data_IF_440884060754
#
_entry.id   IF_440884060754
#
_cell.length_a   1.000
_cell.length_b   1.000
_cell.length_c   1.000
_cell.angle_alpha   90.00
_cell.angle_beta   90.00
_cell.angle_gamma   90.00
#
_symmetry.space_group_name_H-M   'P 1'
#
loop_
_entity.id
_entity.type
_entity.pdbx_description
1 polymer ?
#
# COMPACT_ATOMS: atom_id res chain seq x y z
N UNK A 1 -9.37 15.33 11.10
CA UNK A 1 -10.71 15.84 10.13
C UNK A 1 -12.14 15.41 10.91
N UNK A 2 -13.12 16.31 11.17
CA UNK A 2 -14.34 16.13 11.98
C UNK A 2 -15.04 15.12 11.36
N UNK A 3 -14.92 14.82 9.85
CA UNK A 3 -15.49 13.64 9.33
C UNK A 3 -14.98 12.38 9.39
N UNK A 4 -13.84 12.13 10.50
CA UNK A 4 -13.46 10.83 10.45
C UNK A 4 -13.83 10.30 12.09
N UNK A 5 -14.37 11.08 12.83
CA UNK A 5 -15.46 10.60 13.59
C UNK A 5 -16.45 9.40 13.53
N UNK A 6 -16.09 8.61 14.01
CA UNK A 6 -17.84 7.51 14.14
C UNK A 6 -19.01 8.21 14.39
N UNK A 7 -19.04 8.88 15.70
CA UNK A 7 -19.91 9.41 16.91
C UNK A 7 -20.34 11.10 15.65
N UNK A 8 -19.92 11.07 13.63
CA UNK A 8 -20.37 12.18 13.33
C UNK A 8 -21.84 11.98 12.48
N UNK A 9 -22.11 10.33 12.76
CA UNK A 9 -22.88 10.13 11.46
C UNK A 9 -22.74 9.80 10.15
N UNK A 10 -21.20 8.88 10.23
CA UNK A 10 -21.18 8.62 9.12
C UNK A 10 -21.60 7.95 8.05
N UNK A 11 -22.76 8.82 7.04
CA UNK A 11 -23.25 7.88 6.04
C UNK A 11 -22.36 7.53 4.89
N UNK A 12 -22.53 6.26 4.47
CA UNK A 12 -22.35 5.91 3.12
C UNK A 12 -21.25 6.80 1.96
N UNK A 13 -22.20 7.92 2.01
CA UNK A 13 -21.86 9.46 0.90
C UNK A 13 -20.51 9.49 1.67
N UNK A 14 -20.63 10.21 2.89
CA UNK A 14 -19.43 10.86 3.68
C UNK A 14 -18.14 9.74 4.35
N UNK A 15 -18.51 8.34 3.97
CA UNK A 15 -17.28 7.72 4.13
C UNK A 15 -16.00 7.63 3.27
N UNK A 16 -15.03 8.23 4.05
CA UNK A 16 -13.48 8.10 3.27
C UNK A 16 -13.25 7.09 2.10
N UNK A 17 -13.82 5.56 2.95
CA UNK A 17 -13.54 4.44 2.08
C UNK A 17 -13.77 4.02 0.72
N UNK A 18 -15.21 5.11 0.37
CA UNK A 18 -15.86 4.83 -0.34
C UNK A 18 -15.11 6.02 -1.77
N UNK A 19 -14.59 6.28 -1.52
CA UNK A 19 -13.78 7.82 -2.38
C UNK A 19 -12.78 6.57 -3.32
N UNK A 20 -12.87 6.99 -4.59
CA UNK A 20 -11.60 6.76 -5.50
C UNK A 20 -10.59 6.95 -5.20
N UNK A 21 -9.82 7.87 -4.40
CA UNK A 21 -8.83 8.29 -4.49
C UNK A 21 -8.21 7.09 -3.31
N UNK A 22 -8.97 6.77 -1.98
CA UNK A 22 -9.05 5.81 -1.07
C UNK A 22 -8.52 3.81 -1.74
N UNK A 23 -9.91 3.62 -2.51
CA UNK A 23 -9.69 2.75 -3.12
C UNK A 23 -8.99 2.37 -3.96
N UNK A 24 -8.78 3.29 -4.51
CA UNK A 24 -7.52 3.23 -5.55
C UNK A 24 -5.86 3.07 -5.34
N UNK A 25 -6.03 4.12 -3.92
CA UNK A 25 -4.46 3.68 -3.42
C UNK A 25 -3.95 1.90 -2.45
N UNK A 26 -5.41 1.84 -1.79
CA UNK A 26 -5.22 0.75 -1.13
C UNK A 26 -5.02 -0.38 -2.03
N UNK A 27 -5.55 -0.44 -3.37
CA UNK A 27 -5.93 -1.60 -4.34
C UNK A 27 -4.42 -1.30 -4.97
N UNK A 28 -3.87 -0.64 -5.44
CA UNK A 28 -2.59 0.36 -5.66
C UNK A 28 -1.59 -0.61 -4.79
N UNK A 29 -1.59 0.04 -3.72
CA UNK A 29 -0.28 -0.61 -2.68
C UNK A 29 -0.14 -2.10 -2.33
N UNK A 30 -1.59 -2.54 -1.94
CA UNK A 30 -1.69 -3.67 -1.28
C UNK A 30 -2.02 -5.51 -2.63
N UNK A 31 -1.60 -4.40 -4.18
CA UNK A 31 -1.72 -5.38 -5.23
C UNK A 31 -0.24 -5.27 -5.61
N UNK A 32 -0.04 -6.38 -6.11
CA UNK A 32 1.61 -6.69 -6.30
C UNK A 32 1.56 -6.49 -7.63
N UNK A 33 2.78 -5.47 -8.25
CA UNK A 33 3.13 -4.86 -9.47
C UNK A 33 4.85 -4.93 -9.58
N UNK A 34 5.09 -6.27 -8.76
CA UNK A 34 6.88 -6.50 -9.09
C UNK A 34 6.97 -7.94 -9.16
N UNK A 35 7.89 -8.14 -9.36
CA UNK A 35 8.72 -9.95 -9.70
C UNK A 35 8.15 -10.05 -8.39
N UNK A 36 8.10 -9.94 -7.20
CA UNK A 36 7.98 -10.05 -5.66
C UNK A 36 6.79 -9.78 -4.64
N UNK A 37 6.58 -10.17 -3.90
CA UNK A 37 5.36 -9.87 -2.69
C UNK A 37 5.91 -8.79 -1.43
N UNK A 38 6.75 -8.84 -1.77
CA UNK A 38 7.99 -8.52 -0.63
C UNK A 38 7.29 -7.11 -0.40
N UNK A 39 6.91 -5.92 -1.41
CA UNK A 39 6.72 -4.29 -0.95
C UNK A 39 5.05 -4.26 -0.99
N UNK A 40 4.54 -5.05 -1.26
CA UNK A 40 2.58 -5.09 -0.78
C UNK A 40 2.44 -5.53 0.31
N UNK A 41 3.35 -6.00 1.41
CA UNK A 41 3.25 -6.87 2.59
C UNK A 41 3.29 -6.12 4.17
N UNK A 42 3.95 -5.03 3.84
CA UNK A 42 3.68 -3.97 4.66
C UNK A 42 2.44 -3.50 4.69
N UNK A 43 1.93 -3.01 3.61
CA UNK A 43 0.96 -1.87 2.91
C UNK A 43 -0.49 -2.68 3.34
N UNK A 44 -0.19 -4.44 3.11
CA UNK A 44 -1.52 -5.18 3.38
C UNK A 44 -1.19 -5.47 5.47
N UNK A 45 -0.56 -5.94 6.00
CA UNK A 45 -0.55 -5.70 7.47
C UNK A 45 -1.01 -4.16 8.10
N UNK A 46 -0.78 -2.90 7.46
CA UNK A 46 -1.41 -1.85 7.94
C UNK A 46 -2.61 -1.54 7.61
N UNK A 47 -2.95 -2.12 6.14
CA UNK A 47 -5.06 -1.96 5.86
C UNK A 47 -5.72 -2.99 6.40
N UNK A 48 -4.77 -3.93 7.15
CA UNK A 48 -5.45 -5.19 7.83
C UNK A 48 -5.87 -6.08 6.63
N UNK A 49 -5.82 -6.44 5.48
CA UNK A 49 -6.34 -6.83 4.06
C UNK A 49 -4.84 -8.23 3.86
N UNK A 50 -5.95 -9.19 3.36
CA UNK A 50 -5.12 -9.89 2.93
C UNK A 50 -5.35 -10.36 1.40
N UNK A 51 -4.40 -11.54 0.93
CA UNK A 51 -5.08 -12.14 -0.88
C UNK A 51 -4.47 -13.07 -0.45
N UNK A 52 -5.73 -14.13 -0.86
CA UNK A 52 -5.91 -15.81 -0.78
C UNK A 52 -4.95 -15.85 -2.14
N UNK A 53 -4.33 -15.26 -3.01
CA UNK A 53 -3.89 -15.76 -4.37
C UNK A 53 -2.45 -15.53 -4.08
N UNK A 54 -1.85 -16.71 -4.66
CA UNK A 54 -0.48 -16.84 -4.72
C UNK A 54 0.01 -16.59 -5.69
N UNK A 55 1.36 -15.75 -5.80
CA UNK A 55 2.37 -15.46 -6.83
C UNK A 55 2.50 -15.96 -8.56
N UNK A 56 2.41 -17.24 -8.46
CA UNK A 56 1.64 -18.16 -9.53
C UNK A 56 0.69 -18.20 -9.99
N UNK A 57 -0.78 -17.71 -9.43
CA UNK A 57 -1.62 -18.07 -10.02
C UNK A 57 -2.14 -16.53 -10.68
N UNK A 58 -1.41 -15.36 -10.52
CA UNK A 58 -1.73 -14.32 -11.19
C UNK A 58 -0.73 -13.89 -12.39
N UNK A 59 0.58 -14.25 -12.30
CA UNK A 59 1.27 -14.23 -13.59
C UNK A 59 0.88 -14.80 -14.83
N UNK A 60 0.08 -15.46 -14.82
CA UNK A 60 -0.51 -15.64 -16.46
C UNK A 60 -2.18 -14.87 -16.58
N UNK A 61 -2.72 -13.79 -15.82
CA UNK A 61 -4.15 -13.62 -15.77
C UNK A 61 -4.44 -12.09 -15.73
N UNK A 62 -3.52 -11.54 -15.03
CA UNK A 62 -3.79 -10.10 -15.26
C UNK A 62 -3.60 -9.26 -16.10
N UNK A 63 -4.52 -9.11 -17.36
CA UNK A 63 -4.79 -7.67 -17.79
C UNK A 63 -4.64 -6.36 -16.68
N UNK A 64 -3.64 -5.69 -16.47
CA UNK A 64 -3.67 -4.78 -15.18
C UNK A 64 -4.40 -3.78 -15.82
N UNK A 65 -5.59 -3.53 -15.96
CA UNK A 65 -6.05 -2.58 -16.48
C UNK A 65 -5.82 -1.35 -15.23
N UNK A 66 -4.62 0.21 -16.28
CA UNK A 66 -4.33 0.95 -15.03
C UNK A 66 -5.17 1.82 -14.22
N UNK A 67 -6.95 1.33 -14.39
CA UNK A 67 -8.45 2.06 -13.69
C UNK A 67 -8.69 0.91 -14.07
N UNK A 68 -9.52 0.35 -12.69
CA UNK A 68 -10.72 -0.51 -12.70
C UNK A 68 -11.56 0.41 -12.93
N UNK A 69 -12.96 0.62 -13.88
CA UNK A 69 -13.80 1.45 -13.46
C UNK A 69 -15.11 1.50 -12.15
N UNK A 70 -14.73 0.08 -11.50
CA UNK A 70 -15.24 0.28 -10.29
C UNK A 70 -14.67 1.28 -8.99
N UNK A 71 -13.69 1.69 -8.81
CA UNK A 71 -13.44 2.50 -7.69
C UNK A 71 -14.12 3.84 -7.44
N UNK A 72 -14.59 3.90 -6.19
CA UNK A 72 -15.10 5.19 -6.24
C UNK A 72 -16.92 5.08 -6.42
N UNK A 73 -16.88 3.92 -6.77
CA UNK A 73 -18.22 3.67 -7.40
C UNK A 73 -18.71 3.00 -6.33
N UNK A 74 -18.51 1.53 -6.27
CA UNK A 74 -18.55 0.13 -5.96
C UNK A 74 -18.46 0.78 -3.68
N UNK A 75 -19.56 0.21 -2.94
CA UNK A 75 -19.43 0.50 -1.51
C UNK A 75 -18.37 -0.12 -1.21
N UNK A 76 -17.86 -0.06 0.19
CA UNK A 76 -16.24 -0.65 0.43
C UNK A 76 -16.15 -1.33 0.71
N UNK A 77 -17.36 -2.61 0.96
CA UNK A 77 -17.20 -4.25 1.09
C UNK A 77 -17.06 -4.66 -0.37
N UNK A 78 -18.22 -4.15 -1.31
CA UNK A 78 -17.92 -4.88 -2.45
C UNK A 78 -16.59 -4.33 -3.22
N UNK A 79 -16.34 -3.25 -2.85
CA UNK A 79 -15.20 -3.12 -3.17
C UNK A 79 -13.91 -4.35 -2.76
N UNK A 80 -13.98 -4.40 -1.39
CA UNK A 80 -13.34 -5.26 -0.95
C UNK A 80 -13.06 -7.04 -1.57
N UNK A 81 -13.96 -7.34 -2.04
CA UNK A 81 -14.80 -8.59 -2.27
C UNK A 81 -14.18 -8.75 -3.80
N UNK A 82 -14.66 -7.61 -4.96
CA UNK A 82 -13.97 -7.60 -6.56
C UNK A 82 -12.45 -7.63 -6.34
N UNK A 83 -12.06 -6.97 -5.74
CA UNK A 83 -10.09 -7.23 -5.28
C UNK A 83 -9.54 -8.54 -5.00
N UNK A 84 -10.58 -9.31 -4.04
CA UNK A 84 -10.44 -10.32 -3.78
C UNK A 84 -9.33 -9.91 -2.60
N UNK A 85 -9.68 -9.01 -1.70
CA UNK A 85 -9.29 -8.72 -0.57
C UNK A 85 -9.75 -9.34 0.93
N UNK A 86 -9.90 -9.89 1.49
CA UNK A 86 -10.15 -10.33 2.57
C UNK A 86 -9.73 -9.61 3.85
N UNK A 87 -9.97 -9.78 5.30
CA UNK A 87 -9.60 -9.14 5.95
C UNK A 87 -8.14 -10.36 6.73
N UNK A 88 -6.77 -9.52 7.32
CA UNK A 88 -6.16 -10.63 7.46
C UNK A 88 -5.94 -11.69 8.53
N UNK A 89 -6.32 -13.06 8.24
CA UNK A 89 -6.52 -14.02 9.37
C UNK A 89 -5.29 -13.62 10.29
N UNK A 90 -4.94 -12.99 10.98
CA UNK A 90 -4.21 -13.10 12.12
C UNK A 90 -2.52 -14.02 11.80
N UNK A 91 -1.84 -13.73 11.50
CA UNK A 91 -0.66 -14.74 10.83
C UNK A 91 -0.12 -14.50 12.63
N UNK A 92 -0.16 -15.53 13.18
CA UNK A 92 0.10 -15.33 14.48
C UNK A 92 1.77 -16.69 15.04
N UNK A 93 1.70 -17.62 14.31
CA UNK A 93 1.99 -18.55 14.54
C UNK A 93 3.12 -19.37 13.37
N UNK A 94 2.39 -20.09 12.74
CA UNK A 94 2.49 -20.92 11.60
C UNK A 94 3.72 -19.87 10.57
N UNK A 95 3.37 -18.76 10.20
CA UNK A 95 4.75 -18.25 9.32
C UNK A 95 5.57 -17.52 10.14
N UNK A 96 5.59 -17.23 11.46
CA UNK A 96 6.95 -17.14 12.28
C UNK A 96 7.74 -18.19 12.14
N UNK A 97 7.36 -19.72 12.36
CA UNK A 97 7.73 -21.25 12.61
C UNK A 97 8.50 -21.71 11.22
N UNK A 98 8.07 -21.37 10.46
CA UNK A 98 7.95 -21.30 8.91
C UNK A 98 8.93 -20.40 8.64
N UNK A 99 9.33 -19.05 8.92
CA UNK A 99 10.55 -18.31 8.50
C UNK A 99 11.46 -18.90 9.17
N UNK A 100 11.32 -19.11 10.68
CA UNK A 100 12.52 -19.91 11.41
C UNK A 100 13.43 -20.74 10.93
N UNK A 101 11.86 -22.11 10.32
CA UNK A 101 13.01 -23.46 9.84
C UNK A 101 13.16 -22.72 8.47
N UNK A 102 12.61 -22.13 7.32
CA UNK A 102 13.80 -21.89 6.01
C UNK A 102 14.80 -21.10 6.41
N UNK A 103 14.68 -20.43 7.07
CA UNK A 103 16.31 -19.46 7.57
C UNK A 103 17.27 -20.71 8.10
N UNK A 104 17.25 -21.25 9.26
CA UNK A 104 17.93 -22.56 9.77
C UNK A 104 18.22 -23.17 8.34
N UNK A 105 17.26 -23.57 7.51
CA UNK A 105 17.62 -24.92 6.36
C UNK A 105 18.29 -23.92 5.50
N UNK A 106 18.72 -22.59 5.23
CA UNK A 106 19.67 -21.79 4.92
C UNK A 106 20.89 -21.42 5.35
N UNK A 107 21.00 -22.11 6.28
CA UNK A 107 22.66 -21.92 7.04
C UNK A 107 22.87 -21.16 7.86
N UNK A 108 21.73 -20.23 8.67
CA UNK A 108 21.89 -19.09 9.65
C UNK A 108 21.57 -19.78 11.13
N UNK A 109 22.64 -19.04 11.66
CA UNK A 109 22.96 -19.59 13.28
C UNK A 109 21.47 -19.36 13.84
N UNK A 110 20.84 -19.34 14.61
CA UNK A 110 19.66 -19.75 15.82
C UNK A 110 20.14 -17.81 16.12
N UNK A 111 21.11 -17.86 16.41
CA UNK A 111 21.51 -15.90 17.35
C UNK A 111 21.13 -14.98 15.77
N UNK A 112 21.05 -15.26 15.02
CA UNK A 112 21.05 -14.62 14.02
C UNK A 112 18.98 -14.77 13.35
N UNK A 113 19.09 -15.86 13.15
CA UNK A 113 17.34 -16.26 12.95
C UNK A 113 16.60 -15.47 14.06
N UNK A 114 16.67 -15.77 15.25
CA UNK A 114 16.35 -15.15 16.93
C UNK A 114 16.37 -13.34 16.09
N UNK A 115 17.28 -12.63 15.97
CA UNK A 115 17.57 -11.31 15.38
C UNK A 115 16.65 -10.77 14.57
N UNK A 116 16.61 -11.62 13.18
CA UNK A 116 15.53 -11.37 12.25
C UNK A 116 14.52 -11.38 12.58
N UNK A 117 14.26 -12.13 13.00
CA UNK A 117 12.22 -12.49 14.29
C UNK A 117 12.36 -11.37 14.86
N UNK A 118 13.45 -11.04 15.69
CA UNK A 118 13.04 -9.76 16.98
C UNK A 118 12.28 -8.50 15.66
N UNK A 119 13.07 -8.69 14.44
CA UNK A 119 12.07 -7.43 13.54
C UNK A 119 10.94 -7.64 13.23
N UNK A 120 10.76 -8.67 12.92
CA UNK A 120 9.20 -8.98 12.85
C UNK A 120 8.12 -9.32 13.97
N UNK A 121 8.30 -9.23 15.12
CA UNK A 121 7.77 -9.06 16.22
C UNK A 121 7.06 -7.52 16.03
N UNK A 122 8.25 -6.60 15.78
CA UNK A 122 7.81 -5.27 15.33
C UNK A 122 6.30 -4.78 14.34
N UNK A 123 6.49 -5.50 13.29
CA UNK A 123 5.74 -5.72 12.23
C UNK A 123 4.39 -6.23 12.79
N UNK A 124 4.19 -6.78 13.53
CA UNK A 124 2.42 -6.91 13.91
C UNK A 124 2.08 -5.88 14.94
N UNK A 125 3.13 -5.06 15.21
CA UNK A 125 2.60 -3.62 15.73
C UNK A 125 1.86 -2.57 15.03
N UNK A 126 2.02 -2.73 13.75
CA UNK A 126 1.43 -1.45 12.74
C UNK A 126 -0.17 -2.30 12.44
N UNK A 127 -0.33 -3.09 13.21
CA UNK A 127 -2.16 -3.13 12.69
C UNK A 127 -2.84 -2.03 13.15
N UNK A 128 -3.78 -2.07 12.39
CA UNK A 128 -5.06 -1.18 13.14
C UNK A 128 -5.93 -1.71 14.07
N UNK A 129 -5.99 -0.43 15.71
CA UNK A 129 -6.81 -1.12 16.42
C UNK A 129 -8.34 -0.77 16.30
N UNK A 130 -8.88 -0.13 14.86
CA UNK A 130 -10.14 -0.31 14.53
C UNK A 130 -9.80 -1.20 13.03
N UNK A 131 -9.64 -1.93 12.89
CA UNK A 131 -9.45 -2.60 11.60
C UNK A 131 -10.47 -2.56 10.48
N UNK A 132 -9.70 -1.83 9.38
CA UNK A 132 -10.64 -1.75 7.69
C UNK A 132 -10.91 -0.28 8.26
N UNK A 133 -10.67 0.77 9.15
CA UNK A 133 -10.24 2.11 9.19
C UNK A 133 -9.45 2.62 9.46
N UNK A 134 -8.52 2.91 8.97
CA UNK A 134 -6.82 3.48 8.93
C UNK A 134 -6.92 5.26 9.53
N UNK A 135 -8.12 5.69 9.36
CA UNK A 135 -8.01 7.25 9.64
C UNK A 135 -8.72 7.51 10.43
N UNK A 136 -9.35 6.41 11.33
CA UNK A 136 -10.30 6.44 12.47
C UNK A 136 -9.09 7.18 13.59
N UNK A 137 -9.55 8.16 13.93
CA UNK A 137 -8.55 8.97 15.55
C UNK A 137 -7.72 7.81 16.31
N UNK A 138 -8.17 6.68 16.83
CA UNK A 138 -7.76 6.04 17.70
C UNK A 138 -6.37 5.26 16.87
N UNK A 139 -6.82 5.02 15.61
CA UNK A 139 -5.54 4.51 14.66
C UNK A 139 -4.30 5.70 14.60
N UNK A 140 -5.05 6.86 14.99
CA UNK A 140 -4.08 8.04 14.44
C UNK A 140 -2.19 7.87 14.92
N UNK A 141 -1.93 6.92 16.02
CA UNK A 141 -0.47 6.16 16.27
C UNK A 141 0.24 5.46 15.07
N UNK A 142 -0.73 4.05 14.96
CA UNK A 142 -0.27 3.40 13.72
C UNK A 142 -0.37 4.17 12.42
N UNK A 143 -1.34 5.13 12.04
CA UNK A 143 -1.30 5.69 10.66
C UNK A 143 0.28 6.73 11.05
N UNK A 144 0.75 7.37 11.99
CA UNK A 144 1.63 8.28 11.41
C UNK A 144 3.10 7.00 11.57
N UNK A 145 3.54 5.83 12.19
CA UNK A 145 4.18 4.69 12.39
C UNK A 145 4.50 4.07 10.81
N UNK A 146 2.77 4.29 9.98
CA UNK A 146 3.49 3.46 8.58
C UNK A 146 3.45 4.48 8.20
N UNK A 147 3.01 5.72 8.10
CA UNK A 147 3.31 6.87 7.11
C UNK A 147 5.05 7.12 7.51
N UNK A 148 5.69 7.02 8.24
CA UNK A 148 7.15 6.78 8.82
C UNK A 148 8.05 5.79 8.20
N UNK A 149 7.58 4.79 8.18
CA UNK A 149 8.10 3.35 7.46
C UNK A 149 8.24 3.71 6.05
N UNK A 150 6.81 3.98 5.27
CA UNK A 150 7.14 4.51 4.03
C UNK A 150 7.87 5.69 3.17
N UNK A 151 7.90 6.45 4.40
CA UNK A 151 8.93 7.81 3.80
C UNK A 151 10.00 7.07 4.08
N UNK A 152 10.12 6.47 4.96
CA UNK A 152 11.89 5.60 5.53
C UNK A 152 12.15 4.81 3.90
N UNK A 153 11.45 4.31 3.70
CA UNK A 153 11.63 3.28 2.17
C UNK A 153 11.68 4.13 0.93
N UNK A 154 11.25 5.53 1.01
CA UNK A 154 11.92 6.04 -0.28
C UNK A 154 13.22 6.80 0.01
N UNK A 155 13.48 7.49 1.15
CA UNK A 155 14.90 7.38 1.65
C UNK A 155 15.98 6.38 1.18
N UNK A 156 15.73 5.35 1.69
CA UNK A 156 16.04 4.13 1.44
C UNK A 156 16.75 3.55 -0.06
N UNK A 157 16.03 3.58 -0.57
CA UNK A 157 15.70 3.57 -2.04
C UNK A 157 16.41 4.54 -2.77
N UNK A 158 16.57 5.73 -2.09
CA UNK A 158 16.98 7.25 -2.44
C UNK A 158 18.85 7.03 -2.19
N UNK A 159 18.96 6.27 -1.32
CA UNK A 159 20.67 6.54 -0.93
C UNK A 159 20.85 4.66 -1.76
N UNK A 160 20.34 3.71 -2.00
CA UNK A 160 20.52 2.96 -2.78
C UNK A 160 20.88 3.23 -3.95
N UNK A 161 20.08 3.85 -4.71
CA UNK A 161 20.04 4.32 -5.97
C UNK A 161 21.35 5.22 -6.57
N UNK A 162 22.06 6.24 -5.48
CA UNK A 162 23.08 7.23 -5.07
C UNK A 162 24.24 5.99 -5.46
N UNK A 163 24.03 5.31 -4.45
CA UNK A 163 25.69 4.24 -4.32
C UNK A 163 25.67 3.29 -5.68
N UNK A 164 24.42 3.16 -6.63
CA UNK A 164 24.20 2.50 -7.30
C UNK A 164 24.44 3.61 -9.14
N UNK A 165 25.24 4.70 -8.96
CA UNK A 165 24.87 5.92 -10.07
C UNK A 165 23.71 5.94 -10.43
N UNK A 166 22.72 5.74 -10.08
CA UNK A 166 21.26 5.64 -10.79
C UNK A 166 20.52 7.16 -10.04
N UNK A 167 20.22 7.74 -11.14
CA UNK A 167 19.56 9.74 -11.04
C UNK A 167 17.92 9.25 -10.58
N UNK A 168 17.59 9.29 -9.46
CA UNK A 168 16.27 9.67 -9.42
C UNK A 168 15.61 10.74 -9.10
N UNK A 169 14.42 11.73 -10.31
CA UNK A 169 13.99 12.33 -9.92
C UNK A 169 12.88 11.99 -9.07
N UNK A 170 13.26 12.01 -7.96
CA UNK A 170 11.90 12.30 -6.67
C UNK A 170 10.68 13.27 -7.14
N UNK A 171 10.91 14.50 -7.74
CA UNK A 171 9.72 15.17 -7.96
C UNK A 171 8.97 15.42 -9.23
N UNK A 172 9.90 14.52 -10.14
CA UNK A 172 8.80 13.76 -11.30
C UNK A 172 8.07 12.65 -10.81
N UNK A 173 8.84 11.89 -10.24
CA UNK A 173 8.08 10.74 -9.89
C UNK A 173 6.69 11.01 -8.96
N UNK A 174 7.28 11.82 -7.78
CA UNK A 174 5.85 11.88 -7.02
C UNK A 174 4.90 12.61 -8.03
N UNK A 175 5.17 13.62 -8.38
CA UNK A 175 4.53 14.56 -9.44
C UNK A 175 3.43 13.43 -9.96
N UNK A 176 3.57 12.80 -11.09
CA UNK A 176 3.05 12.21 -11.53
C UNK A 176 2.42 11.15 -11.13
N UNK A 177 2.89 10.24 -10.20
CA UNK A 177 2.08 9.53 -9.05
C UNK A 177 0.66 10.61 -8.27
N UNK A 178 0.98 11.55 -8.04
CA UNK A 178 0.03 12.37 -7.15
C UNK A 178 -1.07 12.69 -8.91
N UNK A 179 -0.57 12.98 -9.73
CA UNK A 179 -1.13 13.38 -11.19
C UNK A 179 -1.75 12.15 -11.44
N UNK A 180 -1.61 11.49 -11.82
CA UNK A 180 -1.82 9.81 -11.84
C UNK A 180 -3.63 9.97 -11.04
N UNK A 181 -3.07 9.98 -9.85
CA UNK A 181 -4.08 9.14 -8.62
C UNK A 181 -5.12 10.79 -8.26
N UNK A 182 -4.93 11.82 -8.94
CA UNK A 182 -6.24 12.60 -8.63
C UNK A 182 -6.64 13.13 -9.92
N UNK A 183 -6.31 12.54 -11.50
CA UNK A 183 -6.91 13.34 -12.81
C UNK A 183 -7.84 12.26 -13.21
N UNK A 184 -8.46 11.34 -12.66
CA UNK A 184 -9.79 10.87 -13.07
C UNK A 184 -10.83 10.96 -12.07
N UNK A 185 -11.26 10.99 -13.34
CA UNK A 185 -13.02 11.79 -13.00
C UNK A 185 -13.09 13.07 -14.34
N UNK A 186 -14.42 13.77 -14.38
CA UNK A 186 -14.86 14.57 -15.71
C UNK A 186 -13.78 15.73 -15.57
N UNK A 187 -13.10 15.81 -13.98
CA UNK A 187 -11.91 17.17 -14.17
C UNK A 187 -10.36 16.48 -13.73
N UNK A 188 -10.26 16.83 -15.55
CA UNK A 188 -8.79 16.89 -15.41
C UNK A 188 -8.27 18.46 -14.22
N UNK A 189 -7.29 18.08 -13.36
CA UNK A 189 -6.80 18.66 -12.28
C UNK A 189 -5.10 19.79 -13.23
N UNK A 190 -4.78 18.71 -13.81
CA UNK A 190 -3.58 18.91 -14.57
C UNK A 190 -3.26 18.22 -16.08
N UNK A 191 -2.32 19.02 -16.83
CA UNK A 191 -2.56 18.64 -18.23
C UNK A 191 -0.89 18.64 -18.29
N UNK A 192 -0.29 17.24 -18.56
CA UNK A 192 0.62 16.80 -19.06
C UNK A 192 1.19 17.59 -20.44
N UNK A 193 2.43 18.22 -20.81
CA UNK A 193 2.73 18.65 -22.34
C UNK A 193 4.38 18.21 -22.20
N UNK A 194 4.27 18.02 -23.18
CA UNK A 194 5.93 17.34 -23.90
C UNK A 194 6.12 18.54 -24.76
N UNK A 195 6.73 19.66 -24.85
CA UNK A 195 7.55 20.40 -25.17
C UNK A 195 9.07 20.52 -26.29
N UNK A 196 9.56 21.20 -26.49
CA UNK A 196 10.80 21.31 -27.22
C UNK A 196 11.86 21.69 -25.82
N UNK A 197 11.31 22.39 -24.70
CA UNK A 197 12.42 22.63 -23.52
C UNK A 197 12.03 22.02 -22.26
N UNK A 198 11.16 20.92 -22.67
CA UNK A 198 11.59 19.69 -21.75
C UNK A 198 9.69 19.32 -21.37
N UNK A 199 10.09 18.14 -20.18
CA UNK A 199 8.65 17.81 -19.84
C UNK A 199 7.80 18.55 -18.83
N UNK A 200 7.07 18.94 -18.88
CA UNK A 200 6.38 19.91 -17.35
C UNK A 200 5.05 19.66 -17.45
N UNK A 201 4.58 19.95 -16.31
CA UNK A 201 3.36 19.15 -15.74
C UNK A 201 2.28 21.22 -15.29
N UNK A 202 1.47 21.15 -15.71
CA UNK A 202 0.59 22.51 -15.69
C UNK A 202 -0.36 21.91 -15.43
N UNK A 203 -0.75 22.52 -14.41
CA UNK A 203 -2.09 22.72 -13.49
C UNK A 203 -3.14 23.19 -14.24
N UNK A 204 -4.43 22.68 -13.89
CA UNK A 204 -5.76 23.50 -14.71
C UNK A 204 -6.35 24.31 -13.85
#
# INVERSE_FOLDING_TARGET
PEIWEPASGRTARQDYRNTYMYQRVMASCTSFRATSEVPALPHRQFFGVSNDETYRQRRGDVSWERCKPGHGILPWKEFLAEERLTPDPVVESFAINYACKVLMDKGLPAELVSSILGYVDHATQNRLEKPLDPFHPVNGHQLRRYLAYCWQLIIRCSMLAHELGIYLDWKAIVSERLVELVSRGDGKWCTYRIDSEGDYWGFL
#
